data_IF_616260441887
#
_entry.id   IF_616260441887
#
_cell.length_a   1.000
_cell.length_b   1.000
_cell.length_c   1.000
_cell.angle_alpha   90.00
_cell.angle_beta   90.00
_cell.angle_gamma   90.00
#
_symmetry.space_group_name_H-M   'P 1'
#
loop_
_entity.id
_entity.type
_entity.pdbx_description
1 polymer ?
#
# COMPACT_ATOMS: atom_id res chain seq x y z
N UNK A 1 -6.14 -6.67 14.42
CA UNK A 1 -7.10 -6.65 13.17
C UNK A 1 -6.66 -5.86 12.36
N UNK A 2 -6.60 -4.02 12.48
CA UNK A 2 -6.46 -3.49 11.37
C UNK A 2 -5.27 -4.11 10.70
N UNK A 3 -3.96 -4.33 10.83
CA UNK A 3 -2.67 -4.71 10.70
C UNK A 3 -2.58 -6.14 9.45
N UNK A 4 -3.17 -6.85 10.10
CA UNK A 4 -3.72 -8.16 9.65
C UNK A 4 -4.71 -7.94 7.79
N UNK A 5 -5.42 -6.91 8.01
CA UNK A 5 -6.08 -6.43 6.99
C UNK A 5 -5.11 -5.03 5.78
N UNK A 6 -4.40 -4.65 6.42
CA UNK A 6 -3.76 -3.90 5.55
C UNK A 6 -2.59 -5.11 4.66
N UNK A 7 -1.88 -6.37 5.37
CA UNK A 7 -1.25 -7.30 5.10
C UNK A 7 -2.24 -8.26 4.09
N UNK A 8 -3.34 -8.25 4.35
CA UNK A 8 -4.01 -8.62 3.04
C UNK A 8 -4.51 -7.91 2.11
N UNK A 9 -4.36 -6.73 2.09
CA UNK A 9 -4.16 -5.64 0.86
C UNK A 9 -3.42 -5.34 0.10
N UNK A 10 -2.48 -5.29 0.74
CA UNK A 10 -1.17 -4.49 0.38
C UNK A 10 0.07 -6.02 0.30
N UNK A 11 -0.34 -6.78 1.24
CA UNK A 11 0.81 -8.31 1.40
C UNK A 11 2.04 -7.58 2.35
N UNK A 12 2.63 -8.78 2.85
CA UNK A 12 3.38 -8.02 4.03
C UNK A 12 4.87 -7.85 3.17
N UNK A 13 5.37 -6.63 3.99
CA UNK A 13 6.64 -6.25 3.90
C UNK A 13 7.70 -6.56 3.87
N UNK A 14 8.77 -6.23 3.27
CA UNK A 14 10.49 -6.16 3.51
C UNK A 14 10.43 -7.12 4.77
N UNK A 15 11.30 -8.12 4.87
CA UNK A 15 12.04 -8.58 6.47
C UNK A 15 12.84 -7.50 6.82
N UNK A 16 12.46 -7.54 8.11
CA UNK A 16 13.56 -6.42 9.13
C UNK A 16 14.98 -6.80 8.86
N UNK A 17 15.60 -5.91 8.89
CA UNK A 17 17.27 -5.99 8.54
C UNK A 17 17.69 -4.49 9.52
N UNK A 18 19.23 -4.30 9.47
CA UNK A 18 19.34 -3.50 9.73
C UNK A 18 20.27 -2.99 8.25
N UNK A 19 20.27 -3.41 7.36
CA UNK A 19 20.87 -2.29 5.88
C UNK A 19 20.12 -1.97 5.06
N UNK A 20 20.43 -0.86 4.48
CA UNK A 20 19.22 0.43 3.83
C UNK A 20 18.91 -0.66 2.72
N UNK A 21 19.27 -1.32 2.10
CA UNK A 21 18.66 -2.44 0.85
C UNK A 21 17.23 -3.13 1.98
N UNK A 22 17.04 -3.31 3.23
CA UNK A 22 15.99 -3.72 3.54
C UNK A 22 15.11 -2.53 4.52
N UNK A 23 15.76 -1.54 5.13
CA UNK A 23 15.18 -0.18 5.62
C UNK A 23 14.10 0.51 4.67
N UNK A 24 14.46 0.51 3.21
CA UNK A 24 14.41 1.10 2.23
C UNK A 24 12.92 0.67 1.45
N UNK A 25 12.95 -0.16 1.46
CA UNK A 25 11.46 -0.94 0.71
C UNK A 25 10.54 -0.99 1.88
N UNK A 26 10.82 -1.44 3.03
CA UNK A 26 10.25 -1.49 4.41
C UNK A 26 9.48 0.07 4.80
N UNK A 27 10.40 1.50 4.48
CA UNK A 27 9.57 2.83 4.09
C UNK A 27 8.84 3.18 3.12
N UNK A 28 9.09 2.72 2.09
CA UNK A 28 7.87 2.81 0.85
C UNK A 28 6.88 2.05 1.23
N UNK A 29 6.81 1.06 1.47
CA UNK A 29 5.55 0.27 2.04
C UNK A 29 5.10 0.97 2.80
N UNK A 30 4.79 1.09 4.24
CA UNK A 30 4.80 1.99 4.98
C UNK A 30 3.92 3.44 5.07
N UNK A 31 5.06 4.01 4.12
CA UNK A 31 3.90 5.03 3.14
C UNK A 31 3.20 5.23 2.62
N UNK A 32 3.19 3.99 1.57
CA UNK A 32 2.49 3.59 0.73
C UNK A 32 0.64 3.58 0.95
N UNK A 33 1.11 2.51 2.42
CA UNK A 33 -0.28 2.29 3.35
C UNK A 33 -0.85 3.85 3.80
N UNK A 34 0.29 4.67 4.59
CA UNK A 34 -0.21 5.80 4.66
C UNK A 34 -0.97 7.08 3.92
N UNK A 35 0.00 6.84 2.75
CA UNK A 35 -0.57 7.84 1.40
C UNK A 35 -2.07 6.81 0.98
N UNK A 36 -2.15 6.03 1.16
CA UNK A 36 -3.49 5.06 0.58
C UNK A 36 -4.63 5.51 1.33
N UNK A 37 -4.37 5.25 2.98
CA UNK A 37 -5.69 5.98 3.69
C UNK A 37 -5.99 7.52 3.69
N UNK A 38 -4.83 7.88 3.88
CA UNK A 38 -5.29 9.58 3.51
C UNK A 38 -6.01 10.22 2.64
N UNK A 39 -5.05 9.32 1.15
CA UNK A 39 -6.18 9.10 -0.26
C UNK A 39 -7.42 8.75 -0.20
N UNK A 40 -8.01 7.94 0.52
CA UNK A 40 -9.26 7.05 0.56
C UNK A 40 -10.34 8.16 1.84
N UNK A 41 -9.81 9.01 2.52
CA UNK A 41 -10.32 9.52 3.26
C UNK A 41 -10.59 11.05 2.71
N UNK A 42 -10.01 11.77 1.68
CA UNK A 42 -9.80 12.63 0.95
C UNK A 42 -11.30 12.45 -0.28
N UNK A 43 -11.06 11.29 -0.64
CA UNK A 43 -11.87 11.33 -1.74
C UNK A 43 -13.24 11.80 -1.07
N UNK A 44 -13.36 10.43 0.27
CA UNK A 44 -14.68 10.52 0.90
C UNK A 44 -15.00 11.75 1.40
N UNK A 45 -14.39 12.65 1.43
CA UNK A 45 -14.97 13.64 2.33
C UNK A 45 -15.45 14.76 0.66
N UNK A 46 -14.35 14.57 -0.38
CA UNK A 46 -14.71 15.56 -1.58
C UNK A 46 -16.17 14.50 -2.02
N UNK A 47 -16.19 13.22 -1.68
CA UNK A 47 -17.63 12.70 -2.81
C UNK A 47 -18.39 13.38 -2.05
N UNK A 48 -18.81 13.78 -0.59
CA UNK A 48 -20.24 14.59 -0.40
C UNK A 48 -20.04 15.74 -1.29
N UNK A 49 -19.19 16.85 -1.91
CA UNK A 49 -19.00 17.71 -2.60
C UNK A 49 -19.44 17.64 -3.95
N UNK A 50 -18.87 16.36 -4.85
CA UNK A 50 -18.90 15.71 -5.95
C UNK A 50 -18.75 14.28 -6.47
N UNK A 51 -20.10 13.78 -6.60
CA UNK A 51 -19.99 12.75 -7.09
C UNK A 51 -18.77 11.78 -8.06
N UNK A 52 -18.42 12.26 -9.07
CA UNK A 52 -17.12 12.50 -9.78
C UNK A 52 -16.00 11.45 -8.68
N UNK A 53 -15.91 12.00 -7.40
CA UNK A 53 -14.81 11.37 -6.62
C UNK A 53 -15.08 10.44 -6.08
N UNK A 54 -16.31 9.74 -6.33
CA UNK A 54 -17.18 8.44 -5.88
C UNK A 54 -16.26 7.24 -6.68
N UNK A 55 -16.30 7.67 -8.05
CA UNK A 55 -15.52 6.71 -9.10
C UNK A 55 -13.99 6.61 -8.18
N UNK A 56 -13.13 7.68 -8.23
CA UNK A 56 -11.98 7.71 -7.53
C UNK A 56 -11.38 6.79 -6.53
N UNK A 57 -12.53 7.02 -5.31
CA UNK A 57 -13.42 5.94 -4.17
C UNK A 57 -13.11 4.66 -4.53
N UNK A 58 -13.86 3.84 -5.37
CA UNK A 58 -13.97 2.80 -5.59
C UNK A 58 -12.74 2.54 -6.50
N UNK A 59 -12.52 3.19 -7.39
CA UNK A 59 -11.33 2.54 -8.30
C UNK A 59 -9.68 2.94 -7.41
N UNK A 60 -9.18 3.79 -6.50
CA UNK A 60 -8.56 3.68 -5.95
C UNK A 60 -8.48 2.91 -4.48
N UNK A 61 -10.10 2.37 -4.27
CA UNK A 61 -9.63 1.73 -2.99
C UNK A 61 -9.38 0.25 -3.53
N UNK A 62 -9.91 -0.14 -4.84
CA UNK A 62 -9.79 -1.54 -5.25
C UNK A 62 -8.80 -1.79 -5.84
N UNK A 63 -7.97 -0.89 -6.60
CA UNK A 63 -6.84 -1.34 -8.01
C UNK A 63 -5.48 -0.39 -7.21
N UNK A 64 -5.66 0.16 -6.41
CA UNK A 64 -4.31 0.64 -5.88
C UNK A 64 -3.80 -0.32 -4.78
N UNK A 65 -4.17 -0.77 -4.05
CA UNK A 65 -3.57 -2.45 -2.93
C UNK A 65 -3.32 -3.16 -4.04
N UNK A 66 -3.86 -3.62 -4.87
CA UNK A 66 -3.18 -4.90 -5.68
C UNK A 66 -2.36 -4.25 -6.33
N UNK A 67 -2.53 -2.82 -7.36
CA UNK A 67 -1.43 -3.10 -8.57
C UNK A 67 -0.24 -2.71 -7.58
N UNK A 68 -0.26 -1.90 -6.19
CA UNK A 68 1.05 -1.71 -5.26
C UNK A 68 1.56 -3.36 -4.87
N UNK A 69 0.88 -4.17 -4.62
CA UNK A 69 1.11 -5.83 -4.02
C UNK A 69 1.62 -6.21 -5.00
N UNK A 70 1.52 -6.18 -6.76
CA UNK A 70 2.39 -6.58 -7.48
C UNK A 70 3.51 -6.35 -7.75
N UNK A 71 3.62 -4.69 -7.40
CA UNK A 71 4.65 -3.85 -7.97
C UNK A 71 5.69 -4.27 -6.90
N UNK A 72 5.42 -4.20 -5.32
CA UNK A 72 5.82 -4.44 -4.41
C UNK A 72 6.47 -5.32 -4.69
N UNK A 73 5.83 -6.89 -4.97
CA UNK A 73 6.25 -8.02 -4.98
C UNK A 73 7.74 -8.41 -5.71
N UNK A 74 7.29 -7.81 -6.99
CA UNK A 74 8.50 -7.74 -8.21
C UNK A 74 9.54 -6.93 -7.81
N UNK A 75 9.55 -5.93 -7.14
CA UNK A 75 10.41 -5.11 -6.83
C UNK A 75 11.64 -6.01 -5.85
N UNK A 76 10.93 -6.00 -4.98
CA UNK A 76 11.65 -7.58 -3.83
C UNK A 76 12.35 -8.50 -4.56
N UNK A 77 11.50 -9.71 -5.69
CA UNK A 77 12.06 -10.67 -6.10
C UNK A 77 13.14 -9.99 -6.86
N UNK A 78 13.42 -8.93 -7.83
CA UNK A 78 14.61 -8.48 -8.55
C UNK A 78 15.21 -8.30 -7.78
N UNK A 79 15.12 -7.85 -6.43
CA UNK A 79 16.72 -7.19 -5.36
C UNK A 79 16.92 -8.43 -4.60
N UNK A 80 16.56 -9.97 -4.28
CA UNK A 80 16.65 -11.46 -3.76
C UNK A 80 16.16 -10.69 -2.39
N UNK A 81 15.07 -9.87 -2.45
CA UNK A 81 14.79 -9.39 -0.69
C UNK A 81 13.64 -10.60 -0.68
N UNK A 82 13.64 -11.04 1.16
CA UNK A 82 12.30 -11.44 1.44
C UNK A 82 11.16 -10.75 2.02
N UNK A 83 9.97 -11.48 2.04
CA UNK A 83 9.06 -10.68 2.80
C UNK A 83 8.94 -11.54 4.20
N UNK A 84 8.45 -10.62 4.99
CA UNK A 84 8.01 -11.26 6.27
C UNK A 84 6.93 -12.40 6.62
N UNK A 85 7.37 -13.36 7.11
CA UNK A 85 6.80 -14.68 7.50
C UNK A 85 5.61 -14.66 7.80
#
# INVERSE_FOLDING_TARGET
MLIKFVHFLFGKPCKKGDSFQTKFPRFIYWSAVVFYFFGMLFFGIFSFIDTVFIGSLISGGLFFPLIFRFIYFINLKMRGLEREV
#
